data_IF_564475096016
#
_entry.id   IF_564475096016
#
_cell.length_a   1.000
_cell.length_b   1.000
_cell.length_c   1.000
_cell.angle_alpha   90.00
_cell.angle_beta   90.00
_cell.angle_gamma   90.00
#
_symmetry.space_group_name_H-M   'P 1'
#
loop_
_entity.id
_entity.type
_entity.pdbx_description
1 polymer ?
#
# COMPACT_ATOMS: atom_id res chain seq x y z
N UNK A 1 -4.57 -2.75 38.51
CA UNK A 1 -4.41 -2.81 37.28
C UNK A 1 -3.63 -4.37 37.19
N UNK A 2 -4.33 -5.01 35.93
CA UNK A 2 -3.78 -6.11 35.95
C UNK A 2 -2.82 -6.37 34.96
N UNK A 3 -1.86 -7.08 34.82
CA UNK A 3 -1.01 -7.99 34.31
C UNK A 3 -0.51 -9.52 33.96
N UNK A 4 -0.24 -9.51 33.01
CA UNK A 4 0.56 -11.29 32.58
C UNK A 4 1.84 -11.08 32.10
N UNK A 5 2.37 -11.57 33.04
CA UNK A 5 4.10 -11.70 32.59
C UNK A 5 4.23 -12.99 31.76
N UNK A 6 4.89 -12.99 30.83
CA UNK A 6 4.88 -14.26 29.77
C UNK A 6 5.99 -14.79 29.18
N UNK A 7 6.97 -15.59 29.10
CA UNK A 7 7.71 -15.45 28.16
C UNK A 7 7.17 -15.87 26.78
N UNK A 8 6.30 -16.27 26.58
CA UNK A 8 5.57 -17.30 25.55
C UNK A 8 4.34 -17.52 25.80
N UNK A 9 3.44 -16.92 24.84
CA UNK A 9 2.20 -17.32 24.10
C UNK A 9 1.85 -18.12 23.40
N UNK A 10 1.15 -19.02 23.37
CA UNK A 10 1.07 -20.09 22.41
C UNK A 10 -0.83 -20.85 22.44
N UNK A 11 -1.64 -20.79 21.31
CA UNK A 11 -2.61 -21.49 21.59
C UNK A 11 -2.47 -22.96 21.90
N UNK A 12 -3.45 -23.01 23.23
CA UNK A 12 -3.93 -24.63 24.02
C UNK A 12 -4.15 -25.38 23.16
N UNK A 13 -4.92 -25.40 22.27
CA UNK A 13 -5.93 -25.91 21.11
C UNK A 13 -6.09 -25.43 19.57
N UNK A 14 -5.65 -26.01 18.99
CA UNK A 14 -5.92 -25.43 17.51
C UNK A 14 -4.57 -24.41 17.16
N UNK A 15 -4.77 -23.69 16.24
CA UNK A 15 -3.54 -22.89 15.57
C UNK A 15 -3.52 -21.21 15.65
N UNK A 16 -4.86 -21.00 16.63
CA UNK A 16 -5.05 -19.38 16.57
C UNK A 16 -5.29 -18.97 18.03
N UNK A 17 -4.26 -17.69 18.44
CA UNK A 17 -4.54 -16.91 19.27
C UNK A 17 -5.18 -15.95 19.09
N UNK A 18 -6.16 -15.34 19.83
CA UNK A 18 -6.88 -14.10 19.42
C UNK A 18 -6.85 -13.28 20.68
N UNK A 19 -6.29 -11.79 20.36
CA UNK A 19 -6.02 -10.96 21.29
C UNK A 19 -7.17 -10.16 20.74
N UNK A 20 -8.04 -9.32 22.21
CA UNK A 20 -8.97 -8.78 21.71
C UNK A 20 -10.42 -9.26 21.61
N UNK A 21 -11.01 -8.11 21.01
CA UNK A 21 -13.00 -8.32 20.40
C UNK A 21 -12.67 -7.09 19.79
N UNK A 22 -13.73 -7.54 18.94
CA UNK A 22 -14.32 -5.82 18.16
C UNK A 22 -14.60 -4.72 18.90
N UNK A 23 -13.93 -3.69 18.83
CA UNK A 23 -13.84 -2.47 19.23
C UNK A 23 -12.42 -2.73 20.03
N UNK A 24 -12.04 -3.37 20.56
CA UNK A 24 -10.63 -3.35 21.48
C UNK A 24 -9.25 -2.79 20.83
N UNK A 25 -8.20 -2.20 21.59
CA UNK A 25 -7.02 -1.50 20.98
C UNK A 25 -6.10 -2.30 21.28
N UNK A 26 -5.16 -2.89 20.67
CA UNK A 26 -4.30 -3.30 20.78
C UNK A 26 -2.59 -2.86 20.60
N UNK A 27 -1.66 -1.94 21.55
CA UNK A 27 -0.98 -0.68 21.40
C UNK A 27 0.21 -1.63 21.79
N UNK A 28 0.99 -1.45 20.76
CA UNK A 28 2.29 -1.28 20.96
C UNK A 28 3.22 0.11 21.48
N UNK A 29 3.75 0.15 22.48
CA UNK A 29 4.20 1.32 23.11
C UNK A 29 5.31 1.80 22.56
N UNK A 30 5.83 2.94 22.18
CA UNK A 30 7.60 3.67 22.02
C UNK A 30 8.37 3.04 22.49
N UNK A 31 9.44 2.90 21.93
CA UNK A 31 10.55 1.91 22.33
C UNK A 31 10.26 0.07 22.22
N UNK A 32 9.35 -0.18 22.11
CA UNK A 32 8.99 -1.15 21.94
C UNK A 32 8.49 -2.35 20.66
N UNK A 33 9.08 -3.33 20.08
CA UNK A 33 9.70 -3.39 18.61
C UNK A 33 8.61 -5.01 18.47
N UNK A 34 7.76 -4.93 17.50
CA UNK A 34 6.82 -6.17 17.24
C UNK A 34 7.78 -6.65 15.47
N UNK A 35 8.05 -7.99 15.84
CA UNK A 35 8.93 -8.52 14.94
C UNK A 35 8.14 -9.69 14.63
N UNK A 36 7.49 -9.58 13.08
CA UNK A 36 7.26 -10.50 12.40
C UNK A 36 7.48 -11.69 11.93
N UNK A 37 7.96 -12.59 11.94
CA UNK A 37 9.40 -13.49 10.99
C UNK A 37 8.06 -14.81 9.49
N UNK A 38 6.76 -14.72 10.03
CA UNK A 38 5.91 -14.90 9.03
C UNK A 38 5.25 -14.06 8.28
N UNK A 39 4.02 -14.72 8.29
CA UNK A 39 3.03 -14.01 7.25
C UNK A 39 1.97 -12.71 7.86
N UNK A 40 2.35 -11.59 7.47
CA UNK A 40 1.05 -10.51 8.36
C UNK A 40 -0.04 -10.55 7.39
N UNK A 41 -1.02 -10.28 7.91
CA UNK A 41 -2.43 -10.07 7.07
C UNK A 41 -3.44 -9.12 7.35
N UNK A 42 -3.74 -8.16 6.84
CA UNK A 42 -4.18 -6.55 7.44
C UNK A 42 -3.67 -5.80 8.06
N UNK A 43 -2.19 -5.89 8.48
CA UNK A 43 -1.55 -5.00 8.61
C UNK A 43 -1.26 -4.29 8.41
N UNK A 44 -1.52 -2.79 8.72
CA UNK A 44 -1.20 -1.06 7.41
C UNK A 44 -0.96 -1.48 6.84
N UNK A 45 -1.84 -1.21 5.59
CA UNK A 45 -1.63 -1.30 3.95
C UNK A 45 -1.33 0.39 3.78
N UNK A 46 -1.26 1.27 4.53
CA UNK A 46 -0.95 2.78 4.58
C UNK A 46 0.64 3.48 3.78
N UNK A 47 1.63 2.14 3.35
CA UNK A 47 2.80 2.51 3.26
C UNK A 47 2.79 1.34 1.62
N UNK A 48 1.72 -0.18 1.62
CA UNK A 48 1.73 -1.05 1.09
C UNK A 48 1.15 0.08 -0.59
N UNK A 49 2.03 -0.52 -1.79
CA UNK A 49 1.97 0.26 -3.30
C UNK A 49 0.91 -1.18 -3.74
N UNK A 50 -0.52 -1.03 -4.09
CA UNK A 50 -1.45 -2.25 -4.80
C UNK A 50 -1.45 -1.94 -6.12
N UNK A 51 -0.54 -2.88 -6.54
CA UNK A 51 -0.16 -2.95 -7.95
C UNK A 51 -1.46 -3.58 -8.97
N UNK A 52 -1.67 -2.58 -10.21
CA UNK A 52 -2.82 -2.82 -10.81
C UNK A 52 -2.54 -3.53 -12.26
N UNK A 53 -3.37 -3.93 -12.54
CA UNK A 53 -3.32 -4.51 -14.32
C UNK A 53 -2.58 -3.23 -14.56
N UNK A 54 -1.82 -4.28 -16.23
CA UNK A 54 -1.07 -3.39 -17.06
C UNK A 54 -1.59 -2.16 -17.89
N UNK A 55 -1.79 -1.12 -17.38
CA UNK A 55 -2.39 0.15 -18.58
C UNK A 55 -1.86 -0.03 -19.73
N UNK A 56 -3.35 -0.11 -20.64
CA UNK A 56 -2.67 0.01 -22.49
C UNK A 56 -3.23 1.58 -22.93
N UNK A 57 -3.82 2.48 -22.09
CA UNK A 57 -4.80 3.44 -22.74
C UNK A 57 -4.65 4.50 -21.38
N UNK A 58 -4.87 5.87 -21.88
CA UNK A 58 -4.86 6.87 -20.87
C UNK A 58 -6.10 6.73 -19.62
N UNK A 59 -5.40 6.71 -18.33
CA UNK A 59 -5.75 6.56 -17.24
C UNK A 59 -5.60 7.32 -16.31
N UNK A 60 -6.55 7.76 -15.23
CA UNK A 60 -6.21 8.59 -13.78
C UNK A 60 -5.66 7.63 -12.95
N UNK A 61 -4.68 8.01 -12.33
CA UNK A 61 -4.41 7.75 -10.98
C UNK A 61 -4.94 7.50 -9.75
N UNK A 62 -5.16 6.65 -8.92
CA UNK A 62 -5.67 6.66 -7.49
C UNK A 62 -4.35 6.35 -6.43
N UNK A 63 -4.48 7.37 -5.25
CA UNK A 63 -3.51 7.27 -4.92
C UNK A 63 -3.33 5.82 -3.85
N UNK A 64 -2.12 5.52 -3.33
CA UNK A 64 -2.15 4.28 -3.01
C UNK A 64 -1.69 3.34 -4.03
N UNK A 65 -1.80 3.42 -5.00
CA UNK A 65 -1.46 2.03 -6.32
C UNK A 65 -0.69 2.82 -7.26
N UNK A 66 0.46 1.17 -8.02
CA UNK A 66 0.70 1.20 -8.59
C UNK A 66 0.48 0.89 -10.30
N UNK A 67 1.41 1.49 -10.76
CA UNK A 67 0.66 1.00 -12.11
C UNK A 67 1.73 0.52 -13.53
N UNK A 68 1.52 -0.41 -14.09
CA UNK A 68 2.79 -0.84 -14.79
C UNK A 68 1.87 -0.04 -16.23
N UNK A 69 2.57 0.37 -17.28
CA UNK A 69 2.32 0.91 -18.47
C UNK A 69 2.76 0.42 -19.40
N UNK A 70 2.01 -0.11 -20.39
CA UNK A 70 2.67 -0.89 -22.22
C UNK A 70 2.24 0.36 -23.12
N UNK A 71 2.98 1.06 -23.16
CA UNK A 71 2.44 2.18 -24.48
C UNK A 71 3.60 1.63 -25.99
N UNK A 72 3.43 0.33 -26.06
CA UNK A 72 3.79 -0.10 -27.31
C UNK A 72 2.75 0.42 -28.61
N UNK A 73 1.52 -0.10 -27.84
CA UNK A 73 0.70 0.54 -28.86
C UNK A 73 0.05 2.33 -28.88
N UNK A 74 1.16 2.99 -28.40
CA UNK A 74 0.60 4.12 -28.44
C UNK A 74 0.93 5.04 -27.41
N UNK A 75 0.88 6.34 -27.39
CA UNK A 75 1.43 7.55 -25.85
C UNK A 75 0.26 7.51 -25.15
N UNK A 76 0.73 7.19 -24.23
CA UNK A 76 -0.16 7.09 -22.79
C UNK A 76 0.10 8.61 -21.74
N UNK A 77 -1.37 8.77 -21.41
CA UNK A 77 -0.78 9.77 -20.52
C UNK A 77 -1.74 9.44 -19.07
N UNK A 78 -0.90 9.62 -18.18
CA UNK A 78 -1.52 9.14 -16.69
C UNK A 78 -1.93 10.49 -15.77
N UNK A 79 -3.04 10.58 -15.83
CA UNK A 79 -3.67 11.65 -15.00
C UNK A 79 -2.98 11.36 -13.51
N UNK A 80 -2.60 12.68 -12.59
CA UNK A 80 -2.31 12.19 -10.79
C UNK A 80 -3.85 12.37 -10.51
N UNK A 81 -4.08 11.82 -8.99
CA UNK A 81 -5.49 12.21 -8.37
C UNK A 81 -5.89 13.56 -8.04
N UNK A 82 -6.98 13.98 -8.14
CA UNK A 82 -7.49 15.24 -8.03
C UNK A 82 -7.33 15.25 -6.42
N UNK A 83 -7.30 16.56 -5.87
CA UNK A 83 -7.16 16.83 -4.07
C UNK A 83 -6.21 15.59 -3.33
N UNK A 84 -5.03 15.75 -3.58
CA UNK A 84 -4.16 14.38 -3.24
C UNK A 84 -3.72 14.84 -1.54
N UNK A 85 -3.58 14.31 -0.64
CA UNK A 85 -3.17 14.42 0.66
C UNK A 85 -2.06 14.52 0.82
N UNK A 86 -1.18 14.85 2.02
CA UNK A 86 0.34 14.23 2.58
C UNK A 86 0.46 13.05 2.32
N UNK A 87 1.42 12.51 1.67
CA UNK A 87 1.60 11.30 2.41
C UNK A 87 1.30 10.23 0.92
N UNK A 88 0.09 10.63 -0.30
CA UNK A 88 -0.17 10.28 -0.72
C UNK A 88 0.42 10.00 -1.87
N UNK A 89 0.98 8.50 -1.92
CA UNK A 89 2.13 8.34 -3.25
C UNK A 89 1.16 7.52 -4.70
N UNK A 90 2.02 7.46 -5.85
CA UNK A 90 1.32 6.77 -6.70
C UNK A 90 2.91 5.97 -7.39
N UNK A 91 2.95 4.86 -7.54
CA UNK A 91 4.38 4.24 -8.78
C UNK A 91 3.64 4.22 -10.03
N UNK A 92 4.95 4.34 -11.07
CA UNK A 92 4.68 4.17 -12.31
C UNK A 92 5.80 3.40 -12.75
N UNK A 93 5.70 2.04 -13.65
CA UNK A 93 6.71 1.38 -14.31
C UNK A 93 6.66 1.47 -15.66
N UNK A 94 7.39 1.26 -16.31
CA UNK A 94 7.06 1.00 -18.13
C UNK A 94 7.39 0.34 -18.25
N UNK A 95 6.91 -0.86 -19.63
CA UNK A 95 7.01 -2.10 -19.30
C UNK A 95 7.99 -2.04 -20.49
N UNK A 96 8.08 -1.09 -21.51
CA UNK A 96 8.16 -1.59 -23.45
C UNK A 96 9.61 -0.19 -23.46
N UNK A 97 10.12 0.13 -22.52
CA UNK A 97 11.60 0.97 -22.57
C UNK A 97 10.80 1.99 -23.00
N UNK A 98 9.99 2.92 -22.77
CA UNK A 98 9.32 3.94 -23.16
C UNK A 98 9.45 4.13 -25.45
N UNK A 99 8.92 2.81 -25.49
CA UNK A 99 8.64 2.70 -27.46
C UNK A 99 7.89 4.17 -27.65
N UNK A 100 7.04 4.42 -27.32
CA UNK A 100 6.10 5.83 -26.94
C UNK A 100 6.10 6.60 -25.56
N UNK A 101 5.73 7.65 -25.88
CA UNK A 101 5.74 9.16 -24.37
C UNK A 101 4.81 8.27 -23.61
N UNK A 102 5.27 8.15 -22.35
CA UNK A 102 4.45 7.92 -21.27
C UNK A 102 4.17 9.43 -20.60
N UNK A 103 3.30 10.13 -20.33
CA UNK A 103 3.13 10.92 -19.74
C UNK A 103 2.64 11.74 -18.24
N UNK A 104 3.01 12.41 -17.44
CA UNK A 104 2.62 12.40 -16.04
C UNK A 104 1.77 13.46 -16.16
N UNK A 105 0.72 13.36 -16.61
CA UNK A 105 -0.26 15.35 -16.30
C UNK A 105 -0.77 15.50 -14.71
N UNK A 106 -0.36 16.37 -14.52
CA UNK A 106 -1.53 17.15 -13.17
C UNK A 106 -2.66 17.22 -13.27
N UNK A 107 -3.45 16.66 -12.37
CA UNK A 107 -4.73 16.91 -12.26
C UNK A 107 -5.31 18.51 -10.83
N UNK A 108 -5.43 19.50 -11.60
CA UNK A 108 -5.35 20.55 -11.38
C UNK A 108 -4.32 20.81 -9.89
N UNK A 109 -3.59 19.96 -9.73
CA UNK A 109 -2.66 20.03 -8.57
C UNK A 109 -1.15 20.89 -8.92
N UNK A 110 -0.46 20.78 -8.40
CA UNK A 110 1.17 21.35 -8.04
C UNK A 110 2.30 19.94 -8.36
N UNK A 111 2.74 19.41 -9.25
CA UNK A 111 3.97 18.73 -9.44
C UNK A 111 5.36 19.54 -8.92
N UNK A 112 5.62 19.27 -7.71
CA UNK A 112 7.01 19.77 -7.49
C UNK A 112 8.21 19.09 -7.54
#
# INVERSE_FOLDING_TARGET
MSEIKVNKLSSRTGNAVTLGTSGDTFTIPSGVTLTNSGTATGFGSDSDISWQSVQTADFTAVAGRGYFVDSSGGAITMTLPASPSIGDAVSIVALDGATNSVTIARNSSNIE
#
